data_IF_833163558684
#
_entry.id   IF_833163558684
#
_cell.length_a   1.000
_cell.length_b   1.000
_cell.length_c   1.000
_cell.angle_alpha   90.00
_cell.angle_beta   90.00
_cell.angle_gamma   90.00
#
_symmetry.space_group_name_H-M   'P 1'
#
loop_
_entity.id
_entity.type
_entity.pdbx_description
1 polymer ?
#
# COMPACT_ATOMS: atom_id res chain seq x y z
N UNK A 1 14.53 -10.76 13.69
CA UNK A 1 14.58 -11.89 12.78
C UNK A 1 14.69 -13.12 14.32
N UNK A 2 13.49 -13.76 13.92
CA UNK A 2 13.18 -15.11 14.93
C UNK A 2 13.94 -15.90 14.03
N UNK A 3 14.26 -17.33 14.76
CA UNK A 3 14.08 -18.90 14.10
C UNK A 3 12.81 -19.57 14.70
N UNK A 4 11.94 -19.44 13.89
CA UNK A 4 10.63 -20.74 14.00
C UNK A 4 11.01 -21.95 14.07
N UNK A 5 11.24 -22.74 14.91
CA UNK A 5 11.21 -23.93 15.32
C UNK A 5 9.88 -25.24 15.15
N UNK A 6 10.46 -25.97 14.24
CA UNK A 6 8.61 -26.98 14.49
C UNK A 6 9.42 -28.29 15.13
N UNK A 7 8.52 -29.01 15.18
CA UNK A 7 9.02 -30.39 15.29
C UNK A 7 9.79 -30.99 14.40
N UNK A 8 10.29 -32.15 14.23
CA UNK A 8 11.20 -32.74 13.39
C UNK A 8 12.56 -31.93 13.23
N UNK A 9 13.33 -30.85 13.53
CA UNK A 9 13.58 -29.87 13.17
C UNK A 9 13.79 -29.24 12.17
N UNK A 10 12.60 -28.77 11.56
CA UNK A 10 12.46 -27.81 10.82
C UNK A 10 12.48 -26.14 11.07
N UNK A 11 12.84 -25.70 10.73
CA UNK A 11 13.85 -24.00 10.75
C UNK A 11 13.05 -23.32 9.49
N UNK A 12 12.37 -22.35 10.23
CA UNK A 12 11.98 -21.03 9.13
C UNK A 12 12.59 -19.95 10.00
N UNK A 13 13.46 -19.09 9.23
CA UNK A 13 13.50 -17.40 9.91
C UNK A 13 12.26 -16.74 9.12
N UNK A 14 11.80 -15.94 10.30
CA UNK A 14 10.45 -14.70 10.06
C UNK A 14 11.79 -13.78 10.19
N UNK A 15 11.42 -12.49 9.47
CA UNK A 15 12.03 -10.97 9.38
C UNK A 15 10.72 -10.26 9.69
N UNK A 16 10.39 -10.00 11.05
CA UNK A 16 9.16 -9.65 11.69
C UNK A 16 9.54 -8.32 12.35
N UNK A 17 8.68 -7.10 12.60
CA UNK A 17 8.23 -6.31 13.45
C UNK A 17 7.94 -6.51 14.80
N UNK A 18 7.17 -7.70 14.67
CA UNK A 18 6.81 -8.10 15.90
C UNK A 18 7.24 -8.61 16.97
N UNK A 19 7.14 -8.40 18.48
CA UNK A 19 7.68 -8.91 19.52
C UNK A 19 7.78 -10.53 19.56
N UNK A 20 8.26 -11.40 20.18
CA UNK A 20 7.97 -12.97 20.17
C UNK A 20 7.12 -13.74 20.79
N UNK A 21 6.39 -12.78 21.67
CA UNK A 21 4.94 -13.20 22.37
C UNK A 21 3.32 -12.53 21.17
N UNK A 22 3.90 -11.99 20.12
CA UNK A 22 3.05 -11.59 18.64
C UNK A 22 3.46 -11.73 17.64
N UNK A 23 3.83 -13.18 17.01
CA UNK A 23 4.13 -13.34 16.54
C UNK A 23 3.18 -13.90 15.54
N UNK A 24 2.89 -13.24 14.13
CA UNK A 24 1.41 -14.61 13.35
C UNK A 24 1.33 -16.02 13.60
N UNK A 25 2.59 -16.59 13.84
CA UNK A 25 3.01 -17.89 13.87
C UNK A 25 2.21 -18.81 14.71
N UNK A 26 2.40 -18.08 16.09
CA UNK A 26 1.86 -18.61 17.20
C UNK A 26 0.25 -18.26 17.54
N UNK A 27 -0.27 -17.43 16.94
CA UNK A 27 -1.65 -17.13 16.99
C UNK A 27 -2.79 -18.28 16.88
N UNK A 28 -3.80 -18.07 17.74
CA UNK A 28 -5.20 -19.17 17.24
C UNK A 28 -5.34 -18.67 16.35
N UNK A 29 -6.57 -19.25 15.59
CA UNK A 29 -7.33 -19.27 14.83
C UNK A 29 -8.36 -17.71 15.21
N UNK A 30 -8.62 -17.60 16.32
CA UNK A 30 -9.56 -16.78 16.82
C UNK A 30 -8.93 -15.56 16.69
N UNK A 31 -7.68 -15.36 17.31
CA UNK A 31 -6.41 -14.40 17.02
C UNK A 31 -6.29 -13.67 16.20
N UNK A 32 -5.79 -14.69 15.24
CA UNK A 32 -5.30 -14.10 13.40
C UNK A 32 -7.01 -13.79 12.79
N UNK A 33 -8.50 -14.40 13.29
CA UNK A 33 -9.28 -13.31 12.61
C UNK A 33 -9.62 -12.30 13.50
N UNK A 34 -9.16 -11.55 14.32
CA UNK A 34 -9.10 -10.62 14.71
C UNK A 34 -8.21 -9.47 14.41
N UNK A 35 -6.86 -9.89 13.96
CA UNK A 35 -6.17 -9.35 13.42
C UNK A 35 -6.23 -7.62 12.42
N UNK A 36 -5.35 -6.59 12.62
CA UNK A 36 -5.51 -5.71 11.82
C UNK A 36 -4.32 -5.90 11.09
N UNK A 37 -4.26 -5.92 9.36
CA UNK A 37 -2.99 -5.90 8.57
C UNK A 37 -1.79 -4.43 9.56
N UNK A 38 -0.74 -5.21 9.25
CA UNK A 38 1.06 -4.11 10.10
C UNK A 38 0.57 -2.67 9.17
N UNK A 39 0.50 -2.70 7.49
CA UNK A 39 0.23 -1.27 6.98
C UNK A 39 -1.11 -1.75 5.90
N UNK A 40 -1.30 -0.50 5.08
CA UNK A 40 -2.00 -0.40 4.12
C UNK A 40 -1.45 0.38 2.66
N UNK A 41 -1.22 -0.28 1.83
CA UNK A 41 -1.65 0.14 0.05
C UNK A 41 -2.20 0.92 -0.57
N UNK A 42 -2.04 2.26 -0.63
CA UNK A 42 -2.92 2.37 -1.55
C UNK A 42 -3.32 2.93 -2.72
N UNK A 43 -4.40 2.77 -3.41
CA UNK A 43 -4.53 2.48 -5.02
C UNK A 43 -4.99 3.90 -5.22
N UNK A 44 -4.29 4.84 -5.46
CA UNK A 44 -4.68 6.53 -6.19
C UNK A 44 -5.33 6.53 -7.61
N UNK A 45 -5.94 6.31 -8.11
CA UNK A 45 -6.79 7.19 -9.42
C UNK A 45 -7.80 8.09 -9.89
N UNK A 46 -6.60 9.32 -10.40
CA UNK A 46 -6.83 10.06 -10.71
C UNK A 46 -8.06 10.39 -12.37
N UNK A 47 -9.19 11.29 -11.78
CA UNK A 47 -9.53 11.37 -13.17
C UNK A 47 -9.43 13.29 -12.85
N UNK A 48 -9.04 13.37 -14.38
CA UNK A 48 -8.49 14.83 -14.73
C UNK A 48 -9.52 15.37 -15.94
N UNK A 49 -9.87 16.10 -16.49
CA UNK A 49 -10.91 16.83 -17.52
C UNK A 49 -10.26 16.35 -18.53
N UNK A 50 -10.48 15.79 -19.52
CA UNK A 50 -10.42 15.92 -20.93
C UNK A 50 -8.76 14.23 -21.43
N UNK A 51 -8.98 13.86 -19.81
CA UNK A 51 -7.81 12.67 -20.03
C UNK A 51 -8.25 11.28 -19.86
N UNK A 52 -7.64 10.54 -20.04
CA UNK A 52 -7.99 8.99 -19.13
C UNK A 52 -7.94 8.90 -18.14
N UNK A 53 -8.30 8.01 -17.02
CA UNK A 53 -7.92 7.85 -15.67
C UNK A 53 -6.56 7.75 -15.93
N UNK A 54 -5.73 7.88 -14.80
CA UNK A 54 -4.37 8.01 -14.53
C UNK A 54 -3.94 6.93 -13.03
N UNK A 55 -3.15 5.85 -12.65
CA UNK A 55 -2.54 5.37 -11.84
C UNK A 55 -1.45 6.45 -10.83
N UNK A 56 -2.00 6.71 -9.83
CA UNK A 56 -0.27 8.08 -9.23
C UNK A 56 0.04 7.05 -8.70
N UNK A 57 1.58 7.24 -8.86
CA UNK A 57 3.12 6.08 -8.50
C UNK A 57 4.00 7.45 -8.13
N UNK A 58 4.53 6.74 -6.70
CA UNK A 58 6.04 7.46 -6.55
C UNK A 58 6.96 7.05 -6.84
N UNK A 59 8.53 7.93 -7.35
CA UNK A 59 9.54 7.22 -6.83
C UNK A 59 10.05 7.40 -5.70
N UNK A 60 10.16 5.30 -5.30
CA UNK A 60 10.23 6.03 -3.97
C UNK A 60 12.03 5.07 -3.64
N UNK A 61 12.51 5.69 -2.89
CA UNK A 61 14.25 4.85 -2.34
C UNK A 61 13.58 3.97 -1.26
N UNK A 62 14.15 2.68 -1.66
CA UNK A 62 14.29 1.50 -0.87
C UNK A 62 15.46 0.76 -0.51
N UNK A 63 15.38 1.34 0.71
CA UNK A 63 16.85 0.90 1.41
C UNK A 63 17.03 -0.53 0.93
N UNK A 64 16.49 -0.86 1.13
CA UNK A 64 17.05 -2.78 1.23
C UNK A 64 17.17 -3.52 -0.24
N UNK A 65 16.76 -2.45 -0.65
CA UNK A 65 17.10 -2.62 -2.56
C UNK A 65 17.91 -2.19 -3.23
N UNK A 66 18.22 -0.82 -2.40
CA UNK A 66 19.64 0.21 -3.11
C UNK A 66 19.30 0.98 -4.00
N UNK A 67 17.76 0.96 -3.93
CA UNK A 67 17.25 1.80 -5.14
C UNK A 67 16.35 2.65 -5.32
N UNK A 68 15.32 3.51 -6.47
CA UNK A 68 14.27 3.75 -6.38
C UNK A 68 13.56 2.84 -7.12
N UNK A 69 12.09 2.50 -6.38
CA UNK A 69 11.07 1.46 -6.99
C UNK A 69 9.99 2.55 -7.23
N UNK A 70 9.19 2.28 -8.58
CA UNK A 70 7.97 2.96 -8.43
C UNK A 70 6.75 2.32 -7.57
N UNK A 71 6.28 2.83 -6.57
CA UNK A 71 5.30 2.56 -5.43
C UNK A 71 3.98 2.97 -5.03
N UNK A 72 3.19 3.14 -4.60
CA UNK A 72 1.88 3.11 -4.25
C UNK A 72 2.01 3.81 -3.09
N UNK A 73 1.42 4.86 -2.65
CA UNK A 73 1.24 5.64 -1.16
C UNK A 73 0.84 4.55 -0.57
N UNK A 74 2.17 3.85 0.55
CA UNK A 74 1.74 3.52 1.85
C UNK A 74 2.37 3.37 2.96
N UNK A 75 1.86 3.23 4.26
CA UNK A 75 2.24 3.02 5.59
C UNK A 75 1.72 2.08 6.87
N UNK A 76 2.21 2.23 7.73
CA UNK A 76 2.09 1.42 8.95
C UNK A 76 0.87 1.98 9.59
N UNK A 77 -0.27 0.89 10.08
CA UNK A 77 -1.53 1.31 10.88
C UNK A 77 -0.93 1.89 12.23
N UNK A 78 -1.19 3.26 12.38
CA UNK A 78 -0.99 4.05 13.48
C UNK A 78 -2.32 3.70 14.97
N UNK A 79 -2.31 3.55 16.34
CA UNK A 79 -2.48 3.76 17.41
C UNK A 79 -4.16 4.27 17.15
N UNK A 80 -3.96 5.46 16.62
CA UNK A 80 -4.97 6.77 16.31
C UNK A 80 -5.71 6.40 15.14
N UNK A 81 -5.16 5.83 13.98
CA UNK A 81 -5.89 5.18 12.34
C UNK A 81 -6.92 4.39 13.49
N UNK A 82 -6.70 3.44 14.60
CA UNK A 82 -7.17 2.15 15.02
C UNK A 82 -8.65 2.93 16.15
N UNK A 83 -8.62 3.79 16.23
CA UNK A 83 -10.02 4.86 16.73
C UNK A 83 -11.40 4.87 16.53
N UNK A 84 -11.33 4.73 14.63
CA UNK A 84 -12.26 4.86 13.85
C UNK A 84 -12.89 3.29 14.20
N UNK A 85 -12.17 2.12 14.24
CA UNK A 85 -12.56 0.91 14.55
C UNK A 85 -12.90 0.73 15.80
N UNK A 86 -12.05 0.98 16.84
CA UNK A 86 -13.30 0.70 18.25
C UNK A 86 -13.83 1.43 18.50
N UNK A 87 -14.57 2.74 17.89
CA UNK A 87 -15.56 3.02 17.85
C UNK A 87 -16.42 2.70 17.23
N UNK A 88 -16.50 2.12 15.93
CA UNK A 88 -17.37 1.51 14.76
C UNK A 88 -17.39 -0.08 15.12
N UNK A 89 -16.81 -0.81 15.85
CA UNK A 89 -16.58 -2.34 15.75
C UNK A 89 -15.78 -2.83 13.85
N UNK A 90 -15.81 -1.95 13.23
CA UNK A 90 -15.58 -2.04 11.83
C UNK A 90 -14.32 -1.83 11.67
N UNK A 91 -13.21 -3.04 11.53
CA UNK A 91 -11.80 -3.07 10.93
C UNK A 91 -11.47 -1.71 10.16
N UNK A 92 -12.49 -2.27 8.93
CA UNK A 92 -12.05 -1.39 7.96
C UNK A 92 -12.29 -0.08 8.06
N UNK A 93 -12.86 0.50 9.12
CA UNK A 93 -12.35 2.19 9.16
C UNK A 93 -11.32 2.47 9.91
N UNK A 94 -10.63 1.62 10.34
CA UNK A 94 -8.55 1.66 10.77
C UNK A 94 -8.16 2.00 9.33
N UNK A 95 -8.61 0.83 8.26
CA UNK A 95 -7.85 0.60 6.85
C UNK A 95 -8.08 2.28 6.13
N UNK A 96 -9.44 2.69 6.35
CA UNK A 96 -9.15 4.03 5.63
C UNK A 96 -8.91 4.99 6.06
N UNK A 97 -9.02 5.13 7.25
CA UNK A 97 -8.26 6.09 8.05
C UNK A 97 -6.58 6.52 8.01
N UNK A 98 -5.63 4.57 7.89
CA UNK A 98 -4.56 5.34 7.61
C UNK A 98 -4.54 5.69 6.13
N UNK A 99 -5.21 4.78 5.07
CA UNK A 99 -5.16 5.38 3.48
C UNK A 99 -5.06 6.64 3.35
N UNK A 100 -6.24 7.47 3.91
CA UNK A 100 -6.76 8.62 3.95
C UNK A 100 -5.60 9.63 4.32
N UNK A 101 -4.47 9.10 5.65
CA UNK A 101 -3.51 9.67 6.49
C UNK A 101 -2.39 9.47 5.44
N UNK A 102 -1.76 8.37 4.52
CA UNK A 102 -0.79 8.38 4.13
C UNK A 102 -1.02 8.68 2.99
N UNK A 103 -2.02 8.77 1.97
CA UNK A 103 -2.03 9.04 0.64
C UNK A 103 -1.80 10.83 1.01
N UNK A 104 -2.62 11.48 2.06
CA UNK A 104 -2.46 12.95 2.33
C UNK A 104 -0.77 12.95 2.42
N UNK A 105 0.06 12.34 3.44
CA UNK A 105 1.28 12.83 3.97
C UNK A 105 2.25 12.59 2.46
N UNK A 106 1.92 11.49 1.90
CA UNK A 106 3.19 10.83 0.86
C UNK A 106 2.75 11.80 -0.65
N UNK A 107 1.35 12.54 -1.40
CA UNK A 107 0.94 12.86 -2.01
C UNK A 107 0.47 14.20 -1.85
N UNK A 108 0.14 15.18 -0.56
CA UNK A 108 -0.04 15.78 -0.83
C UNK A 108 -2.00 16.05 -0.58
N UNK A 109 -2.75 14.71 -1.27
CA UNK A 109 -3.80 14.79 -1.69
C UNK A 109 -4.81 14.61 -0.16
N UNK A 110 -5.76 15.50 -0.59
CA UNK A 110 -6.68 15.54 0.72
C UNK A 110 -8.10 15.08 0.32
N UNK A 111 -8.32 13.70 0.95
CA UNK A 111 -9.64 13.13 0.44
C UNK A 111 -11.01 13.81 0.93
N UNK A 112 -12.40 14.46 -0.10
CA UNK A 112 -12.94 14.50 0.04
C UNK A 112 -14.24 13.76 0.25
N UNK A 113 -15.47 14.16 0.75
CA UNK A 113 -16.77 13.29 0.72
C UNK A 113 -16.97 13.01 -0.81
N UNK A 114 -16.84 13.73 -1.87
CA UNK A 114 -16.98 13.05 -3.36
C UNK A 114 -15.65 12.24 -3.41
N UNK A 115 -15.08 12.35 -3.05
CA UNK A 115 -13.75 10.90 -3.52
C UNK A 115 -14.36 9.35 -3.20
N UNK A 116 -14.15 8.74 -3.91
CA UNK A 116 -14.22 6.97 -3.30
C UNK A 116 -13.26 6.47 -2.51
N UNK A 117 -13.02 6.20 -1.37
CA UNK A 117 -12.41 5.08 -1.02
C UNK A 117 -12.79 4.04 -0.33
N UNK A 118 -12.48 2.43 -1.41
CA UNK A 118 -13.06 1.82 -1.13
C UNK A 118 -11.49 0.22 -0.62
N UNK A 119 -12.14 -0.62 0.34
CA UNK A 119 -11.41 -1.59 1.07
C UNK A 119 -11.06 -2.65 -0.17
N UNK A 120 -10.22 -2.48 -0.87
CA UNK A 120 -10.12 -4.06 -1.92
C UNK A 120 -9.79 -5.44 -1.29
N UNK A 121 -9.05 -5.18 -0.31
CA UNK A 121 -8.13 -6.48 0.31
C UNK A 121 -8.32 -6.19 1.73
N UNK A 122 -8.39 -6.98 2.44
CA UNK A 122 -8.55 -6.41 4.09
C UNK A 122 -7.34 -6.71 4.85
N UNK A 123 -6.43 -7.30 4.25
CA UNK A 123 -5.77 -8.50 4.73
C UNK A 123 -4.81 -9.43 3.50
N UNK A 124 -3.77 -8.94 3.40
CA UNK A 124 -2.89 -10.15 2.69
C UNK A 124 -1.24 -10.30 3.53
N UNK A 125 -0.90 -11.27 3.07
CA UNK A 125 0.74 -10.98 2.88
C UNK A 125 1.61 -11.19 1.75
N UNK A 126 2.59 -10.51 1.44
CA UNK A 126 3.66 -9.82 0.56
C UNK A 126 4.38 -10.55 0.02
N UNK A 127 5.35 -11.63 1.19
CA UNK A 127 6.21 -12.58 1.24
C UNK A 127 6.37 -13.59 2.40
N UNK A 128 4.76 -14.55 2.54
CA UNK A 128 5.11 -15.15 3.51
C UNK A 128 5.79 -16.10 3.97
N UNK A 129 6.65 -16.41 3.29
CA UNK A 129 7.99 -17.46 3.16
C UNK A 129 9.29 -17.27 3.96
N UNK A 130 9.12 -15.66 4.32
CA UNK A 130 10.00 -14.92 4.87
C UNK A 130 9.81 -13.65 5.93
N UNK A 131 8.47 -13.99 5.75
CA UNK A 131 8.16 -12.37 6.87
C UNK A 131 6.88 -12.94 7.10
N UNK A 132 6.16 -12.14 8.38
CA UNK A 132 4.38 -12.29 8.99
C UNK A 132 4.38 -11.15 8.80
N UNK A 133 4.76 -10.08 7.95
CA UNK A 133 4.33 -8.82 7.70
C UNK A 133 3.12 -8.97 6.71
N UNK A 134 2.22 -8.21 7.12
CA UNK A 134 0.77 -7.97 6.17
C UNK A 134 0.10 -6.86 5.94
N UNK A 135 -0.70 -6.64 4.60
CA UNK A 135 -0.93 -5.17 4.18
C UNK A 135 -2.38 -5.28 3.89
N UNK A 136 -3.20 -4.44 3.80
CA UNK A 136 -4.37 -4.22 3.42
C UNK A 136 -4.32 -3.32 2.06
N UNK A 137 -5.37 -3.24 0.70
CA UNK A 137 -4.92 -2.69 0.01
C UNK A 137 -6.54 -1.85 -0.27
N UNK A 138 -6.44 -0.91 0.10
CA UNK A 138 -7.20 0.45 -0.26
C UNK A 138 -7.36 0.96 -1.98
N UNK A 139 -8.33 1.45 -2.65
CA UNK A 139 -8.40 2.14 -4.10
C UNK A 139 -9.08 3.26 -3.64
N UNK A 140 -8.68 5.02 -3.58
CA UNK A 140 -8.95 5.90 -3.83
C UNK A 140 -9.24 6.26 -5.57
N UNK A 141 -10.62 6.65 -5.78
CA UNK A 141 -10.78 7.18 -6.76
C UNK A 141 -11.09 8.89 -6.80
N UNK A 142 -10.65 9.69 -7.27
CA UNK A 142 -10.77 11.07 -6.99
C UNK A 142 -10.77 11.92 -7.99
N UNK A 143 -11.19 12.89 -8.41
CA UNK A 143 -12.02 13.72 -8.82
C UNK A 143 -11.11 15.41 -8.91
N UNK A 144 -10.67 15.32 -9.96
CA UNK A 144 -9.84 16.72 -9.38
C UNK A 144 -9.37 17.70 -10.80
N UNK A 145 -9.35 19.38 -10.98
CA UNK A 145 -8.90 19.94 -12.27
C UNK A 145 -7.59 19.81 -12.61
N UNK A 146 -6.94 19.60 -12.13
CA UNK A 146 -5.30 19.50 -11.70
C UNK A 146 -4.37 19.22 -10.80
N UNK A 147 -3.31 18.90 -11.32
CA UNK A 147 -2.27 17.81 -10.37
C UNK A 147 -1.27 18.74 -9.53
N UNK A 148 -2.01 20.14 -8.95
CA UNK A 148 -1.17 21.39 -8.49
C UNK A 148 -0.98 20.96 -6.58
N UNK A 149 -1.87 19.85 -6.18
CA UNK A 149 -2.29 19.46 -4.95
C UNK A 149 -0.68 18.55 -5.25
N UNK A 150 -0.05 17.86 -6.28
CA UNK A 150 1.02 16.84 -5.63
C UNK A 150 2.14 17.75 -5.18
N UNK A 151 2.30 17.05 -3.80
CA UNK A 151 3.53 17.32 -2.88
C UNK A 151 4.06 16.13 -2.55
N UNK A 152 5.29 15.66 -1.77
CA UNK A 152 5.51 14.95 -1.10
C UNK A 152 6.78 15.64 -0.31
N UNK A 153 6.02 17.18 0.54
CA UNK A 153 6.74 17.49 1.44
C UNK A 153 6.14 16.65 2.69
N UNK A 154 5.13 16.22 2.82
CA UNK A 154 4.69 15.19 3.89
C UNK A 154 5.56 14.34 4.48
N UNK A 155 6.13 13.72 3.51
CA UNK A 155 7.26 12.68 3.61
C UNK A 155 7.48 12.71 5.18
N UNK A 156 7.95 11.85 5.64
CA UNK A 156 8.58 11.75 7.31
C UNK A 156 9.71 10.41 7.32
N UNK A 157 10.33 11.32 8.76
CA UNK A 157 11.74 9.76 8.66
C UNK A 157 12.66 9.93 7.37
N UNK A 158 12.78 8.27 7.71
CA UNK A 158 14.00 8.46 6.23
C UNK A 158 13.00 8.15 4.80
N UNK A 159 11.99 8.27 4.48
CA UNK A 159 11.81 8.47 3.62
C UNK A 159 12.08 9.01 2.25
N UNK A 160 12.12 8.76 1.31
CA UNK A 160 13.31 9.40 0.47
C UNK A 160 12.00 9.49 -0.89
N UNK A 161 11.77 10.26 -1.73
CA UNK A 161 11.27 10.42 -2.59
C UNK A 161 12.00 11.28 -4.29
N UNK A 162 11.34 10.46 -5.46
CA UNK A 162 12.26 11.89 -6.74
C UNK A 162 10.65 11.62 -7.85
N UNK A 163 9.95 12.57 -6.91
CA UNK A 163 8.71 12.78 -7.67
C UNK A 163 7.86 11.45 -7.96
N UNK A 164 6.74 12.32 -8.79
CA UNK A 164 5.59 11.60 -9.09
C UNK A 164 5.79 10.55 -10.22
N UNK A 165 4.82 10.44 -11.10
CA UNK A 165 4.52 9.35 -12.06
C UNK A 165 2.90 8.87 -12.08
N UNK A 166 2.44 9.29 -13.16
CA UNK A 166 0.70 9.12 -13.15
C UNK A 166 1.26 8.73 -14.54
N UNK A 167 0.55 6.90 -14.45
CA UNK A 167 0.18 6.44 -14.95
C UNK A 167 -0.95 5.53 -16.00
N UNK A 168 -1.30 6.08 -17.29
CA UNK A 168 -2.57 5.44 -18.45
C UNK A 168 -2.89 4.04 -18.11
N UNK A 169 -3.62 3.74 -18.55
CA UNK A 169 -4.04 1.99 -18.72
C UNK A 169 -2.96 1.70 -19.94
N UNK A 170 -2.41 2.15 -20.78
CA UNK A 170 -1.53 2.10 -22.55
C UNK A 170 -0.40 1.75 -21.48
N UNK A 171 0.30 2.74 -20.70
CA UNK A 171 1.51 2.76 -19.95
C UNK A 171 0.97 1.55 -18.91
N UNK A 172 0.47 1.34 -18.02
CA UNK A 172 0.17 0.20 -17.16
C UNK A 172 0.39 -1.06 -17.69
N UNK A 173 -0.25 -1.42 -18.73
CA UNK A 173 0.44 -2.72 -19.87
C UNK A 173 1.47 -2.64 -20.15
N UNK A 174 2.32 -1.58 -20.57
CA UNK A 174 3.78 -1.78 -20.83
C UNK A 174 4.68 -2.03 -19.75
N UNK A 175 4.02 -0.99 -18.80
CA UNK A 175 4.70 -1.72 -17.21
C UNK A 175 4.44 -2.78 -16.80
N UNK A 176 3.34 -3.75 -16.62
CA UNK A 176 3.37 -5.07 -16.64
C UNK A 176 4.23 -6.16 -17.59
N UNK A 177 4.24 -5.71 -18.75
CA UNK A 177 4.90 -6.67 -19.74
C UNK A 177 6.40 -6.41 -19.84
N UNK A 178 6.63 -5.25 -19.25
CA UNK A 178 8.59 -5.09 -19.01
C UNK A 178 8.83 -4.95 -17.88
N UNK A 179 8.06 -5.33 -16.89
CA UNK A 179 8.44 -5.57 -15.51
C UNK A 179 9.48 -3.77 -14.80
N UNK A 180 9.60 -2.90 -15.45
CA UNK A 180 10.10 -1.57 -15.41
C UNK A 180 9.42 -0.24 -15.88
N UNK A 181 9.91 0.58 -15.72
CA UNK A 181 9.78 2.17 -17.05
C UNK A 181 10.57 2.21 -17.14
N UNK A 182 10.66 2.97 -18.46
CA UNK A 182 11.57 3.42 -19.56
C UNK A 182 13.26 3.59 -18.85
N UNK A 183 13.23 4.33 -17.57
CA UNK A 183 14.72 4.44 -17.02
C UNK A 183 14.96 3.51 -16.02
N UNK A 184 14.27 2.05 -15.88
CA UNK A 184 14.69 1.06 -15.36
C UNK A 184 14.46 0.87 -14.01
N UNK A 185 13.39 1.58 -13.21
CA UNK A 185 12.63 1.76 -11.90
C UNK A 185 11.91 0.56 -12.12
N UNK A 186 12.15 -0.91 -11.05
CA UNK A 186 11.07 -1.77 -11.15
C UNK A 186 9.84 -1.17 -9.80
N UNK A 187 8.99 -2.10 -9.65
CA UNK A 187 8.06 -1.76 -8.65
C UNK A 187 7.71 -3.10 -7.16
N UNK A 188 7.55 -3.01 -6.42
CA UNK A 188 6.68 -4.11 -5.67
C UNK A 188 5.65 -4.68 -6.27
N UNK A 189 5.41 -6.01 -5.63
CA UNK A 189 4.25 -6.58 -5.39
C UNK A 189 2.92 -6.01 -5.62
N UNK A 190 2.94 -4.47 -4.42
CA UNK A 190 1.72 -4.08 -4.42
C UNK A 190 1.12 -3.41 -5.85
N UNK A 191 2.80 -2.59 -5.94
CA UNK A 191 2.55 -2.06 -6.96
C UNK A 191 1.95 -2.40 -8.41
N UNK A 192 2.34 -4.13 -8.45
CA UNK A 192 1.99 -4.81 -9.34
C UNK A 192 0.42 -4.85 -9.40
N UNK A 193 -0.36 -5.53 -7.70
CA UNK A 193 -1.41 -5.32 -7.69
C UNK A 193 -2.32 -3.93 -8.10
N UNK A 194 -1.70 -3.34 -8.03
CA UNK A 194 -2.36 -1.86 -8.01
C UNK A 194 -2.59 -1.45 -10.00
N UNK A 195 -0.97 -1.88 -10.52
CA UNK A 195 -1.34 -1.87 -12.15
C UNK A 195 -2.43 -2.63 -12.52
N UNK A 196 -2.61 -4.21 -12.12
CA UNK A 196 -3.40 -4.98 -12.66
C UNK A 196 -4.90 -4.66 -11.83
N UNK A 197 -5.24 -4.12 -10.52
CA UNK A 197 -6.68 -3.69 -10.34
C UNK A 197 -6.78 -2.62 -11.02
N UNK A 198 -6.35 -1.49 -11.35
CA UNK A 198 -6.33 -0.17 -12.20
C UNK A 198 -6.93 -0.68 -13.71
N UNK A 199 -6.28 -1.68 -14.33
CA UNK A 199 -6.74 -2.09 -15.56
C UNK A 199 -8.22 -2.78 -15.63
N UNK A 200 -8.45 -3.10 -14.35
CA UNK A 200 -9.89 -3.62 -14.37
C UNK A 200 -10.98 -1.93 -14.01
N UNK A 201 -10.98 -1.39 -13.76
CA UNK A 201 -11.58 -0.33 -13.04
C UNK A 201 -11.64 1.25 -14.25
N UNK A 202 -10.53 1.11 -14.99
CA UNK A 202 -10.21 2.24 -16.12
C UNK A 202 -11.32 2.34 -17.06
N UNK A 203 -11.97 1.21 -17.73
CA UNK A 203 -12.58 1.22 -18.71
C UNK A 203 -14.41 1.56 -18.16
N UNK A 204 -14.48 1.63 -16.87
CA UNK A 204 -15.72 1.92 -16.17
C UNK A 204 -16.19 3.83 -15.85
#
# INVERSE_FOLDING_TARGET
VYDLQYGEGKHYFDATRRCADDLVAIKSEEEFGRMLPDAVSCFVVLRLPDQPPQLLLSQEYRYPAGRFLLSVPAGLIDPEDCEAARATGDTNAALLATAAREIKEETGLVLTPQDTLTVVNPFLFSTPGMTDESNALVCAIVERDNTDFLSQTGAVGSELFDGFVLVTPEKARELLAKGSDDNGHFYSVFTWAALMYFLTIADE
#
